data_IF_907848368557
#
_entry.id   IF_907848368557
#
_cell.length_a   1.000
_cell.length_b   1.000
_cell.length_c   1.000
_cell.angle_alpha   90.00
_cell.angle_beta   90.00
_cell.angle_gamma   90.00
#
_symmetry.space_group_name_H-M   'P 1'
#
loop_
_entity.id
_entity.type
_entity.pdbx_description
1 polymer ?
#
# COMPACT_ATOMS: atom_id res chain seq x y z
N UNK A 1 -26.31 10.51 -14.68
CA UNK A 1 -26.28 10.20 -13.36
C UNK A 1 -25.51 8.99 -12.91
N UNK A 2 -24.46 9.75 -12.07
CA UNK A 2 -23.30 8.28 -11.67
C UNK A 2 -24.10 7.62 -10.55
N UNK A 3 -24.50 6.29 -11.18
CA UNK A 3 -24.65 4.95 -9.79
C UNK A 3 -24.35 4.93 -9.03
N UNK A 4 -24.88 4.90 -7.95
CA UNK A 4 -23.67 4.96 -6.61
C UNK A 4 -23.59 3.77 -6.45
N UNK A 5 -22.54 3.19 -6.78
CA UNK A 5 -22.39 1.26 -6.54
C UNK A 5 -21.81 1.33 -5.39
N UNK A 6 -22.17 0.24 -4.69
CA UNK A 6 -21.87 -0.10 -3.23
C UNK A 6 -20.33 -0.58 -3.03
N UNK A 7 -19.63 0.12 -2.36
CA UNK A 7 -18.29 0.45 -2.08
C UNK A 7 -17.62 -1.07 -1.50
N UNK A 8 -18.78 -2.05 -1.00
CA UNK A 8 -18.25 -3.26 -0.72
C UNK A 8 -18.37 -4.25 -1.49
N UNK A 9 -19.03 -4.07 -2.40
CA UNK A 9 -19.00 -4.93 -3.37
C UNK A 9 -18.25 -4.38 -4.65
N UNK A 10 -18.20 -3.34 -4.74
CA UNK A 10 -16.97 -2.50 -6.01
C UNK A 10 -15.29 -3.07 -5.11
N UNK A 11 -15.14 -2.76 -4.31
CA UNK A 11 -13.82 -3.02 -3.29
C UNK A 11 -13.74 -4.45 -3.68
N UNK A 12 -14.60 -5.21 -3.35
CA UNK A 12 -14.59 -6.73 -4.03
C UNK A 12 -14.33 -7.02 -5.19
N UNK A 13 -14.61 -6.17 -5.90
CA UNK A 13 -14.18 -6.53 -7.33
C UNK A 13 -13.28 -6.32 -7.45
N UNK A 14 -13.04 -4.95 -7.72
CA UNK A 14 -11.54 -4.43 -7.71
C UNK A 14 -10.38 -5.67 -7.31
N UNK A 15 -10.39 -6.25 -6.25
CA UNK A 15 -9.28 -6.84 -5.58
C UNK A 15 -9.88 -8.43 -5.91
N UNK A 16 -10.78 -9.30 -6.74
CA UNK A 16 -10.89 -9.99 -7.49
C UNK A 16 -10.39 -9.72 -8.79
N UNK A 17 -10.25 -8.86 -9.06
CA UNK A 17 -9.86 -8.06 -10.97
C UNK A 17 -8.46 -8.31 -11.02
N UNK A 18 -8.00 -7.29 -9.83
CA UNK A 18 -6.91 -7.53 -9.75
C UNK A 18 -6.14 -8.66 -8.42
N UNK A 19 -6.69 -10.10 -8.62
CA UNK A 19 -6.19 -11.28 -7.21
C UNK A 19 -4.77 -11.17 -7.60
N UNK A 20 -3.99 -11.19 -8.59
CA UNK A 20 -2.78 -11.48 -9.11
C UNK A 20 -1.57 -10.38 -7.65
N UNK A 21 -2.20 -9.32 -7.76
CA UNK A 21 -1.48 -8.58 -6.39
C UNK A 21 -1.51 -9.24 -5.08
N UNK A 22 -2.55 -9.63 -5.07
CA UNK A 22 -2.98 -10.41 -3.63
C UNK A 22 -2.05 -11.71 -3.54
N UNK A 23 -1.66 -12.70 -4.07
CA UNK A 23 -1.10 -13.36 -4.93
C UNK A 23 0.57 -13.29 -4.96
N UNK A 24 0.34 -12.54 -5.02
CA UNK A 24 2.21 -11.89 -4.93
C UNK A 24 2.86 -11.63 -4.16
N UNK A 25 1.96 -10.25 -2.84
CA UNK A 25 2.17 -10.06 -1.50
C UNK A 25 1.94 -11.66 -0.80
N UNK A 26 0.73 -12.06 -0.78
CA UNK A 26 1.36 -13.71 -0.50
C UNK A 26 2.67 -14.40 -0.20
N UNK A 27 2.86 -14.77 -1.41
CA UNK A 27 4.13 -15.32 -2.05
C UNK A 27 5.41 -14.98 -1.55
N UNK A 28 5.19 -13.17 -1.67
CA UNK A 28 6.55 -12.19 -0.67
C UNK A 28 6.14 -12.66 0.84
N UNK A 29 5.44 -12.53 1.40
CA UNK A 29 4.90 -12.85 2.88
C UNK A 29 5.19 -14.34 3.20
N UNK A 30 4.93 -15.20 2.42
CA UNK A 30 5.28 -16.47 2.74
C UNK A 30 6.93 -16.92 2.70
N UNK A 31 7.62 -16.23 2.00
CA UNK A 31 9.01 -16.73 1.44
C UNK A 31 9.57 -15.76 2.75
N UNK A 32 9.43 -14.73 3.17
CA UNK A 32 9.82 -13.70 4.18
C UNK A 32 9.24 -14.66 5.44
N UNK A 33 8.37 -15.11 5.60
CA UNK A 33 7.90 -16.21 7.01
C UNK A 33 8.83 -17.33 6.86
N UNK A 34 9.17 -17.64 5.93
CA UNK A 34 10.32 -19.10 5.70
C UNK A 34 11.63 -18.82 5.75
N UNK A 35 12.22 -17.41 5.49
CA UNK A 35 13.32 -17.47 6.36
C UNK A 35 13.62 -16.55 7.39
N UNK A 36 12.51 -16.31 8.27
CA UNK A 36 12.30 -15.63 9.91
C UNK A 36 12.36 -17.11 10.46
N UNK A 37 11.53 -18.11 9.97
CA UNK A 37 11.63 -19.43 10.22
C UNK A 37 12.71 -19.98 10.59
N UNK A 38 13.45 -20.16 9.58
CA UNK A 38 14.75 -20.97 9.97
C UNK A 38 15.57 -19.89 10.98
N UNK A 39 15.68 -18.69 11.24
CA UNK A 39 16.44 -18.00 12.13
C UNK A 39 15.89 -18.22 13.46
N UNK A 40 14.28 -18.60 13.60
CA UNK A 40 13.51 -18.71 15.09
C UNK A 40 13.28 -20.11 15.41
N UNK A 41 13.79 -21.25 14.04
CA UNK A 41 13.97 -22.20 14.73
C UNK A 41 15.41 -22.79 15.16
N UNK A 42 16.39 -21.85 14.81
CA UNK A 42 17.71 -22.31 16.05
C UNK A 42 17.79 -21.25 16.92
N UNK A 43 16.87 -20.49 17.37
CA UNK A 43 16.74 -19.76 18.79
C UNK A 43 16.03 -21.03 19.64
N UNK A 44 15.18 -21.95 19.16
CA UNK A 44 13.70 -22.57 19.38
C UNK A 44 14.47 -24.11 19.74
N UNK A 45 15.10 -24.41 19.15
CA UNK A 45 15.68 -25.45 19.40
C UNK A 45 16.88 -25.55 20.42
N UNK A 46 17.71 -24.58 20.57
CA UNK A 46 18.83 -24.54 21.60
C UNK A 46 18.30 -24.07 23.28
N UNK A 47 16.87 -23.65 22.88
CA UNK A 47 15.74 -23.71 24.51
C UNK A 47 15.28 -25.09 24.84
N UNK A 48 14.57 -25.49 23.66
CA UNK A 48 14.10 -26.98 23.95
C UNK A 48 14.59 -28.33 23.50
N UNK A 49 16.05 -27.99 22.96
CA UNK A 49 16.76 -29.62 23.32
C UNK A 49 17.32 -30.10 25.06
N UNK A 50 17.13 -28.82 25.91
CA UNK A 50 17.12 -28.73 27.00
C UNK A 50 16.01 -28.45 28.27
N UNK A 51 14.84 -28.22 28.03
CA UNK A 51 13.80 -27.83 28.64
C UNK A 51 12.60 -28.91 28.81
N UNK A 52 12.46 -28.94 30.25
CA UNK A 52 11.10 -29.64 30.51
C UNK A 52 9.61 -28.59 30.01
N UNK A 53 9.52 -27.70 29.64
CA UNK A 53 8.90 -27.09 28.46
C UNK A 53 8.53 -27.53 26.94
N UNK A 54 9.53 -28.56 26.31
CA UNK A 54 9.20 -29.12 25.48
C UNK A 54 8.28 -30.39 25.82
N UNK A 55 8.82 -31.02 26.36
CA UNK A 55 7.76 -32.03 26.69
C UNK A 55 6.34 -31.78 27.26
N UNK A 56 5.84 -30.57 27.70
CA UNK A 56 4.73 -30.00 28.05
C UNK A 56 3.96 -29.73 26.35
N UNK A 57 5.28 -29.04 25.95
CA UNK A 57 4.57 -28.63 24.43
C UNK A 57 4.19 -30.25 23.48
N UNK A 58 4.89 -30.84 23.71
CA UNK A 58 4.54 -32.33 22.77
C UNK A 58 3.65 -32.90 23.21
N UNK A 59 3.02 -32.56 24.95
CA UNK A 59 2.18 -33.77 25.61
C UNK A 59 0.13 -33.13 25.21
N UNK A 60 0.57 -31.32 25.17
CA UNK A 60 -0.68 -31.12 24.99
C UNK A 60 -0.15 -29.31 24.61
N UNK A 61 -0.84 -29.27 23.70
CA UNK A 61 -0.55 -27.37 22.96
C UNK A 61 -1.17 -26.65 24.48
N UNK A 62 -0.44 -26.11 24.96
CA UNK A 62 -0.80 -24.96 26.56
C UNK A 62 -0.18 -23.47 26.03
N UNK A 63 -1.53 -22.69 25.26
CA UNK A 63 -1.57 -21.70 24.85
C UNK A 63 -0.74 -21.02 26.00
N UNK A 64 -1.01 -21.02 27.51
CA UNK A 64 -0.68 -20.46 28.23
C UNK A 64 1.15 -20.11 28.50
N UNK A 65 1.63 -21.87 28.27
CA UNK A 65 2.91 -21.94 28.49
C UNK A 65 3.88 -21.28 26.81
N UNK A 66 2.65 -21.35 25.74
CA UNK A 66 3.25 -20.58 24.51
C UNK A 66 3.28 -19.17 24.92
N UNK A 67 2.56 -18.26 25.62
CA UNK A 67 2.35 -17.13 25.29
C UNK A 67 3.85 -17.22 26.56
N UNK A 68 3.75 -17.70 27.26
CA UNK A 68 5.02 -17.47 28.74
C UNK A 68 6.51 -17.59 28.20
N UNK A 69 6.33 -18.30 26.90
CA UNK A 69 8.18 -18.54 26.18
C UNK A 69 8.03 -17.45 25.28
N UNK A 70 6.93 -16.88 24.43
CA UNK A 70 7.03 -15.82 23.74
C UNK A 70 7.45 -14.45 24.52
N UNK A 71 7.01 -14.37 25.64
CA UNK A 71 7.85 -13.25 26.57
C UNK A 71 8.43 -13.75 27.06
N UNK A 72 9.18 -14.86 27.68
CA UNK A 72 10.80 -14.85 27.96
C UNK A 72 11.46 -15.06 26.80
N UNK A 73 11.06 -15.34 25.30
CA UNK A 73 11.59 -14.87 24.74
C UNK A 73 12.49 -13.29 24.07
N UNK A 74 11.78 -12.75 24.56
CA UNK A 74 11.77 -11.32 24.53
C UNK A 74 12.53 -10.72 25.91
N UNK A 75 12.93 -11.61 26.97
CA UNK A 75 13.87 -11.49 28.00
C UNK A 75 15.25 -12.38 28.34
N UNK A 76 15.65 -12.36 26.57
CA UNK A 76 16.46 -13.57 26.73
C UNK A 76 17.84 -13.15 26.92
N UNK A 77 18.95 -14.11 27.64
CA UNK A 77 20.02 -13.57 28.04
C UNK A 77 21.29 -13.55 27.88
N UNK A 78 20.95 -12.87 26.29
CA UNK A 78 21.57 -12.36 25.68
C UNK A 78 20.96 -11.01 25.26
N UNK A 79 21.70 -9.70 25.82
CA UNK A 79 20.76 -8.87 24.95
C UNK A 79 21.12 -8.01 23.26
N UNK A 80 21.28 -8.71 22.67
CA UNK A 80 20.40 -9.00 21.52
C UNK A 80 19.30 -8.87 20.48
N UNK A 81 18.83 -7.58 21.38
CA UNK A 81 17.54 -7.27 20.91
C UNK A 81 17.69 -6.15 19.65
N UNK A 82 19.08 -6.50 18.99
CA UNK A 82 18.93 -5.63 17.70
C UNK A 82 18.72 -7.34 16.45
N UNK A 83 18.80 -8.53 17.26
CA UNK A 83 19.02 -9.68 16.67
C UNK A 83 17.36 -9.80 15.80
N UNK A 84 16.35 -9.88 16.84
CA UNK A 84 14.89 -9.99 16.78
C UNK A 84 14.11 -8.75 16.34
N UNK A 85 14.93 -8.04 15.76
CA UNK A 85 14.43 -6.57 15.33
C UNK A 85 14.67 -6.50 13.63
N UNK A 86 15.93 -7.30 13.19
CA UNK A 86 16.64 -7.34 11.83
C UNK A 86 15.39 -7.75 10.61
N UNK A 87 14.45 -8.83 11.12
CA UNK A 87 13.49 -8.85 9.60
C UNK A 87 12.66 -7.79 9.90
N UNK A 88 12.12 -6.86 10.28
CA UNK A 88 11.44 -5.48 10.70
C UNK A 88 11.89 -5.01 9.37
N UNK A 89 12.87 -4.11 8.70
CA UNK A 89 13.66 -3.41 7.78
C UNK A 89 13.25 -3.95 6.60
N UNK A 90 13.50 -5.16 6.40
CA UNK A 90 13.24 -6.87 5.32
C UNK A 90 11.79 -6.55 4.95
N UNK A 91 11.02 -6.59 6.09
CA UNK A 91 9.49 -6.82 5.79
C UNK A 91 8.56 -5.33 5.57
N UNK A 92 9.42 -4.09 6.34
CA UNK A 92 8.88 -2.72 5.87
C UNK A 92 9.38 -2.93 4.37
N UNK A 93 10.60 -2.81 3.56
CA UNK A 93 10.84 -2.50 2.37
C UNK A 93 10.09 -3.30 1.52
N UNK A 94 9.80 -4.78 1.85
CA UNK A 94 9.04 -5.61 0.39
C UNK A 94 7.46 -4.79 0.82
N UNK A 95 6.59 -4.62 2.43
CA UNK A 95 5.93 -3.76 2.49
C UNK A 95 5.63 -2.36 1.38
N UNK A 96 6.58 -1.88 1.41
CA UNK A 96 6.87 -0.23 0.42
C UNK A 96 6.89 -0.59 -0.59
N UNK A 97 6.99 -1.80 -1.28
CA UNK A 97 7.17 -1.82 -2.88
C UNK A 97 6.07 -2.09 -3.04
N UNK A 98 5.26 -3.49 -2.56
CA UNK A 98 4.09 -3.78 -3.00
C UNK A 98 2.91 -3.08 -2.49
N UNK A 99 2.45 -2.37 -1.16
CA UNK A 99 1.35 -1.69 -1.27
C UNK A 99 1.29 -0.59 -2.17
N UNK A 100 1.98 0.72 -2.56
CA UNK A 100 1.96 1.61 -3.58
C UNK A 100 1.44 0.85 -4.78
N UNK A 101 2.01 -0.19 -5.39
CA UNK A 101 1.90 -0.83 -6.56
C UNK A 101 0.47 -1.24 -6.61
N UNK A 102 0.34 -2.22 -5.54
CA UNK A 102 -0.89 -2.60 -5.47
C UNK A 102 -2.40 -1.67 -5.54
N UNK A 103 -2.03 -0.60 -4.76
CA UNK A 103 -3.11 0.65 -4.90
C UNK A 103 -3.20 1.41 -6.51
N UNK A 104 -1.98 1.21 -6.87
CA UNK A 104 -1.85 1.81 -8.23
C UNK A 104 -2.75 1.12 -9.25
N UNK A 105 -2.41 -0.28 -9.35
CA UNK A 105 -3.28 -1.17 -9.92
C UNK A 105 -4.88 -0.82 -9.50
N UNK A 106 -4.92 -0.90 -8.61
CA UNK A 106 -6.62 -1.02 -8.12
C UNK A 106 -6.97 0.78 -8.96
N UNK A 107 -6.25 2.17 -8.70
CA UNK A 107 -6.90 2.94 -9.07
C UNK A 107 -6.49 3.02 -10.78
N UNK A 108 -5.40 2.44 -11.27
CA UNK A 108 -5.39 1.81 -12.62
C UNK A 108 -6.06 0.98 -13.44
N UNK A 109 -5.97 0.52 -14.71
CA UNK A 109 -6.53 -0.04 -15.53
C UNK A 109 -4.81 -0.97 -15.80
N UNK A 110 -3.84 -0.64 -15.51
CA UNK A 110 -2.84 -1.73 -15.41
C UNK A 110 -2.84 -2.78 -15.30
N UNK A 111 -2.29 -3.69 -15.79
CA UNK A 111 -2.01 -5.15 -15.50
C UNK A 111 -1.81 -5.21 -13.88
N UNK A 112 -1.88 -6.39 -13.07
CA UNK A 112 -1.41 -6.89 -11.94
C UNK A 112 0.60 -7.38 -12.10
N UNK A 113 1.20 -6.71 -13.17
CA UNK A 113 2.57 -7.78 -13.16
C UNK A 113 3.07 -7.45 -12.19
N UNK A 114 4.35 -8.68 -11.43
CA UNK A 114 5.40 -7.80 -10.52
C UNK A 114 6.39 -7.26 -10.89
N UNK A 115 6.82 -6.74 -12.03
CA UNK A 115 7.24 -5.94 -12.42
C UNK A 115 6.91 -4.10 -12.19
N UNK A 116 5.31 -4.76 -12.70
CA UNK A 116 4.67 -3.35 -12.84
C UNK A 116 4.84 -2.79 -11.19
N UNK A 117 4.24 -3.60 -10.47
CA UNK A 117 3.96 -3.35 -9.17
C UNK A 117 5.12 -3.13 -8.59
N UNK A 118 6.57 -3.79 -8.60
CA UNK A 118 7.97 -3.14 -8.08
C UNK A 118 8.57 -1.86 -8.61
N UNK A 119 8.06 -1.42 -10.06
CA UNK A 119 8.97 -0.36 -10.63
C UNK A 119 8.00 0.64 -9.74
N UNK A 120 6.10 0.73 -10.01
CA UNK A 120 5.47 1.70 -9.63
C UNK A 120 5.24 1.42 -7.63
N UNK A 121 5.79 0.99 -7.27
CA UNK A 121 6.23 0.63 -5.79
C UNK A 121 7.74 2.01 -5.81
N UNK A 122 8.41 1.33 -6.53
CA UNK A 122 9.83 2.29 -6.11
C UNK A 122 9.77 4.18 -6.36
N UNK A 123 9.25 3.97 -7.57
CA UNK A 123 8.17 5.37 -8.14
C UNK A 123 7.66 5.94 -7.00
N UNK A 124 6.50 5.13 -6.29
CA UNK A 124 6.10 6.01 -4.60
C UNK A 124 6.72 5.83 -3.61
N UNK A 125 7.87 4.86 -3.55
CA UNK A 125 8.08 4.52 -2.23
C UNK A 125 8.62 5.64 -0.79
N UNK A 126 9.05 6.84 -1.58
CA UNK A 126 9.27 7.63 -0.59
C UNK A 126 8.46 8.70 -0.08
N UNK A 127 7.25 8.60 -1.04
CA UNK A 127 6.14 9.33 -0.62
C UNK A 127 5.39 8.00 0.66
N UNK A 128 5.06 7.00 0.59
CA UNK A 128 4.36 6.20 1.03
C UNK A 128 5.83 6.05 2.76
N UNK A 129 7.14 6.40 2.31
CA UNK A 129 8.12 6.39 3.79
C UNK A 129 7.37 7.48 4.78
N UNK A 130 7.20 8.70 3.77
CA UNK A 130 7.11 9.60 4.64
C UNK A 130 5.66 9.72 5.01
N UNK A 131 4.54 9.11 4.28
CA UNK A 131 3.14 9.06 5.19
C UNK A 131 3.04 8.19 6.34
N UNK A 132 3.93 6.84 6.31
CA UNK A 132 4.00 6.02 7.00
C UNK A 132 4.56 6.64 8.58
N UNK A 133 5.60 7.73 8.56
CA UNK A 133 6.48 8.13 9.26
C UNK A 133 5.24 9.48 10.03
N UNK A 134 4.66 9.82 9.46
CA UNK A 134 3.56 10.65 9.75
C UNK A 134 2.47 10.04 10.63
N UNK A 135 1.75 8.98 9.78
CA UNK A 135 1.38 7.73 10.52
C UNK A 135 1.62 7.58 11.87
N UNK A 136 2.55 7.14 12.06
CA UNK A 136 3.53 6.61 13.21
C UNK A 136 3.30 7.85 14.28
N UNK A 137 3.82 8.86 13.87
CA UNK A 137 3.76 9.93 14.79
C UNK A 137 2.43 10.34 15.20
N UNK A 138 1.42 10.83 14.28
CA UNK A 138 0.12 10.98 15.05
C UNK A 138 -0.56 9.87 15.51
N UNK A 139 -0.49 8.59 15.24
CA UNK A 139 -0.57 7.23 15.75
C UNK A 139 -0.32 7.01 17.14
N UNK A 140 0.62 7.63 17.89
CA UNK A 140 1.32 7.35 18.96
C UNK A 140 1.32 8.76 19.67
N UNK A 141 1.08 9.88 19.19
CA UNK A 141 0.50 10.66 20.05
C UNK A 141 -1.21 10.64 20.27
N UNK A 142 -2.02 9.96 19.24
CA UNK A 142 -3.05 9.32 19.98
C UNK A 142 -3.06 8.26 20.68
N UNK A 143 -2.85 7.50 20.23
CA UNK A 143 -3.48 5.90 20.88
C UNK A 143 -1.83 5.87 22.11
N UNK A 144 -1.22 6.73 22.32
CA UNK A 144 0.18 6.37 23.55
C UNK A 144 -0.59 6.30 24.68
N UNK A 145 -1.35 8.03 24.97
CA UNK A 145 -2.02 8.38 25.78
C UNK A 145 -2.89 7.50 26.58
N UNK A 146 -3.64 7.06 25.46
CA UNK A 146 -5.45 5.80 25.70
C UNK A 146 -4.32 4.83 26.21
N UNK A 147 -3.38 4.03 25.52
CA UNK A 147 -2.47 3.22 25.89
C UNK A 147 -2.07 2.90 27.40
N UNK A 148 -1.39 4.13 27.62
CA UNK A 148 -1.03 4.82 28.82
C UNK A 148 -2.41 5.01 30.49
N UNK A 149 -3.82 5.28 30.01
CA UNK A 149 -5.00 5.68 30.47
C UNK A 149 -5.54 4.47 30.98
N UNK A 150 -5.39 3.22 30.10
CA UNK A 150 -5.64 1.58 30.04
C UNK A 150 -4.63 0.80 30.72
N UNK A 151 -3.64 1.59 30.97
CA UNK A 151 -3.08 0.86 31.74
C UNK A 151 -3.53 1.33 33.59
N UNK A 152 -3.54 2.06 33.41
CA UNK A 152 -4.10 2.94 34.92
C UNK A 152 -5.44 2.61 35.44
N UNK A 153 -6.11 2.50 33.87
CA UNK A 153 -7.43 1.88 34.42
C UNK A 153 -7.57 0.09 34.47
N UNK A 154 -6.52 -0.09 33.97
CA UNK A 154 -6.48 -1.68 34.45
C UNK A 154 -6.00 -2.35 36.11
N UNK A 155 -4.74 -1.66 36.45
CA UNK A 155 -4.56 -1.64 37.93
C UNK A 155 -5.76 -1.44 38.93
N UNK A 156 -6.24 0.00 38.18
CA UNK A 156 -7.59 0.42 38.94
C UNK A 156 -8.64 -1.34 39.23
N UNK A 157 -8.93 -1.23 38.03
CA UNK A 157 -9.95 -2.97 38.20
C UNK A 157 -9.49 -3.52 38.66
N UNK A 158 -8.31 -4.10 38.49
CA UNK A 158 -7.47 -5.22 39.59
C UNK A 158 -7.54 -4.93 41.16
N UNK A 159 -7.48 -3.83 41.38
CA UNK A 159 -7.66 -3.94 43.23
C UNK A 159 -8.91 -3.66 43.36
N UNK A 160 -9.72 -3.39 43.07
CA UNK A 160 -11.41 -2.91 43.07
C UNK A 160 -12.22 -4.12 42.55
N UNK A 161 -12.24 -4.88 41.65
CA UNK A 161 -13.19 -6.19 41.07
C UNK A 161 -12.07 -7.34 40.62
N UNK A 162 -12.75 -8.61 40.67
CA UNK A 162 -12.87 -10.00 40.60
C UNK A 162 -13.26 -10.55 39.56
N UNK A 163 -12.63 -11.79 39.25
CA UNK A 163 -13.58 -12.65 38.45
C UNK A 163 -13.99 -12.17 37.02
N UNK A 164 -15.30 -12.53 36.42
CA UNK A 164 -15.76 -12.15 35.22
C UNK A 164 -16.29 -10.28 35.21
N UNK A 165 -16.52 -9.95 36.39
CA UNK A 165 -16.64 -8.36 35.65
C UNK A 165 -14.95 -7.52 35.94
N UNK A 166 -14.30 -7.56 36.47
CA UNK A 166 -12.51 -7.09 36.06
C UNK A 166 -12.65 -7.65 34.50
N UNK A 167 -12.88 -8.95 34.04
CA UNK A 167 -12.46 -9.01 32.41
C UNK A 167 -12.90 -8.07 31.58
N UNK A 168 -14.54 -8.28 31.78
CA UNK A 168 -15.08 -6.96 30.93
C UNK A 168 -14.73 -5.65 31.15
N UNK A 169 -14.55 -5.18 32.25
CA UNK A 169 -13.98 -3.84 32.79
C UNK A 169 -12.88 -3.31 31.53
N UNK A 170 -11.70 -4.53 31.93
CA UNK A 170 -10.41 -4.47 31.27
C UNK A 170 -10.89 -4.50 29.86
N UNK A 171 -11.66 -5.81 29.07
CA UNK A 171 -11.73 -5.66 28.25
C UNK A 171 -12.57 -4.77 27.11
N UNK A 172 -13.52 -3.77 28.01
CA UNK A 172 -14.10 -2.53 27.57
C UNK A 172 -13.03 -1.44 27.35
N UNK A 173 -11.97 -1.43 27.68
CA UNK A 173 -10.90 -0.08 27.55
C UNK A 173 -9.88 -0.94 25.99
N UNK A 174 -9.69 -2.03 26.20
CA UNK A 174 -8.93 -2.51 25.18
C UNK A 174 -10.00 -2.57 23.95
N UNK A 175 -11.42 -2.38 23.78
CA UNK A 175 -12.37 -2.60 22.81
C UNK A 175 -12.46 -0.79 22.19
N UNK A 176 -12.32 0.11 23.19
CA UNK A 176 -12.22 1.60 22.95
C UNK A 176 -10.99 1.63 22.18
N UNK A 177 -9.66 1.23 22.55
CA UNK A 177 -8.45 1.45 21.86
C UNK A 177 -8.88 0.68 20.42
N UNK A 178 -8.93 -0.17 20.53
CA UNK A 178 -9.41 -0.91 19.33
C UNK A 178 -10.26 -0.01 18.04
N UNK A 179 -11.33 0.24 18.62
CA UNK A 179 -11.80 1.35 17.96
C UNK A 179 -11.91 2.43 17.28
N UNK A 180 -10.68 3.22 18.56
CA UNK A 180 -9.88 4.54 18.12
C UNK A 180 -9.22 4.23 17.01
N UNK A 181 -8.19 3.14 17.20
CA UNK A 181 -6.98 2.70 16.34
C UNK A 181 -7.65 2.54 15.15
N UNK A 182 -8.73 1.74 14.85
CA UNK A 182 -9.71 1.63 13.48
C UNK A 182 -10.03 2.59 12.58
N UNK A 183 -10.23 3.91 13.44
CA UNK A 183 -10.53 4.85 12.70
C UNK A 183 -9.12 5.73 12.43
N UNK A 184 -8.47 5.70 13.18
CA UNK A 184 -6.94 6.09 13.10
C UNK A 184 -6.46 5.12 11.20
N UNK A 185 -6.32 3.97 11.44
CA UNK A 185 -6.11 2.91 10.34
C UNK A 185 -6.89 3.51 9.16
N UNK A 186 -8.08 3.41 9.22
CA UNK A 186 -9.13 4.08 7.85
C UNK A 186 -9.04 5.28 7.30
N UNK A 187 -8.16 6.39 8.39
CA UNK A 187 -8.29 7.41 7.55
C UNK A 187 -6.85 7.84 7.06
N UNK A 188 -5.76 6.76 7.55
CA UNK A 188 -4.67 6.91 6.99
C UNK A 188 -4.59 5.71 5.80
N UNK A 189 -5.17 4.99 6.12
CA UNK A 189 -5.46 4.04 4.18
C UNK A 189 -5.92 4.71 3.20
N UNK A 190 -7.12 5.58 3.94
CA UNK A 190 -7.17 6.51 2.41
C UNK A 190 -6.44 7.54 2.42
N UNK A 191 -5.64 8.51 3.25
CA UNK A 191 -4.55 8.98 2.74
C UNK A 191 -3.60 8.47 1.80
N UNK A 192 -3.17 7.42 1.89
CA UNK A 192 -2.40 6.75 0.97
C UNK A 192 -2.71 5.84 0.09
N UNK A 193 -4.25 5.86 -0.27
CA UNK A 193 -5.08 5.83 -1.75
C UNK A 193 -4.99 7.63 -2.67
N UNK A 194 -5.32 8.27 -1.69
CA UNK A 194 -5.16 9.59 -2.22
C UNK A 194 -3.65 10.32 -2.62
N UNK A 195 -2.72 9.71 -1.84
CA UNK A 195 -1.47 10.16 -2.77
C UNK A 195 -0.92 9.25 -3.35
N UNK A 196 -1.59 8.58 -3.95
CA UNK A 196 -1.50 7.67 -5.57
C UNK A 196 -2.10 8.11 -5.99
N UNK A 197 -3.19 8.77 -6.44
CA UNK A 197 -4.14 9.61 -6.71
C UNK A 197 -3.25 10.66 -7.03
N UNK A 198 -2.83 11.62 -6.38
CA UNK A 198 -2.35 12.78 -6.77
C UNK A 198 -1.18 12.40 -7.73
N UNK A 199 -0.34 11.40 -7.19
CA UNK A 199 0.70 11.06 -7.86
C UNK A 199 0.80 10.87 -9.33
N UNK A 200 -0.55 10.24 -9.82
CA UNK A 200 -0.76 10.26 -11.40
C UNK A 200 -1.12 11.45 -12.17
N UNK A 201 -1.22 12.76 -11.45
CA UNK A 201 -1.64 14.41 -11.84
C UNK A 201 -0.33 14.93 -12.40
N UNK A 202 -0.30 14.83 -13.27
CA UNK A 202 1.00 16.16 -13.69
C UNK A 202 0.52 17.44 -13.13
N UNK A 203 1.70 18.21 -12.91
CA UNK A 203 1.70 19.69 -12.22
C UNK A 203 1.68 20.31 -13.91
N UNK A 204 1.51 21.50 -14.01
CA UNK A 204 1.90 22.77 -14.91
C UNK A 204 3.59 22.55 -15.65
N UNK A 205 4.34 22.40 -14.56
CA UNK A 205 5.54 22.06 -14.75
C UNK A 205 6.09 20.59 -15.27
N UNK A 206 4.66 19.63 -15.60
CA UNK A 206 5.20 18.74 -16.03
C UNK A 206 5.73 17.43 -14.95
N UNK A 207 5.74 17.90 -13.56
CA UNK A 207 6.24 16.85 -12.98
C UNK A 207 5.29 16.27 -11.92
N UNK A 208 5.16 14.99 -11.48
CA UNK A 208 4.16 14.62 -10.83
C UNK A 208 3.89 15.25 -9.43
N UNK A 209 2.89 15.82 -8.81
CA UNK A 209 2.68 16.19 -7.29
C UNK A 209 3.31 15.47 -6.17
N UNK A 210 4.49 15.92 -5.40
CA UNK A 210 5.26 15.08 -4.80
C UNK A 210 4.15 15.63 -3.05
N UNK A 211 3.23 16.03 -2.86
CA UNK A 211 3.29 16.63 -1.63
C UNK A 211 2.04 16.05 -0.83
N UNK A 212 2.66 14.98 0.42
CA UNK A 212 1.84 14.47 0.67
C UNK A 212 0.87 15.16 1.56
N UNK A 213 1.17 16.53 2.23
CA UNK A 213 0.24 17.74 2.90
C UNK A 213 -1.41 17.35 1.75
N UNK A 214 -0.99 17.49 0.72
CA UNK A 214 -2.49 18.22 -0.43
C UNK A 214 -3.60 16.96 -0.26
N UNK A 215 -3.03 15.07 0.48
CA UNK A 215 -3.94 14.55 0.73
C UNK A 215 -4.86 14.61 1.94
N UNK A 216 -4.34 14.82 3.00
CA UNK A 216 -4.72 14.74 4.22
C UNK A 216 -5.75 15.42 4.34
N UNK A 217 -6.13 16.84 4.06
CA UNK A 217 -7.60 17.07 3.74
C UNK A 217 -8.42 16.74 3.20
N UNK A 218 -8.54 16.37 1.91
CA UNK A 218 -9.41 15.12 0.73
C UNK A 218 -10.11 14.32 2.11
N UNK A 219 -8.71 13.07 2.41
CA UNK A 219 -9.16 12.30 2.66
C UNK A 219 -9.79 12.35 4.53
N UNK A 220 -9.78 13.93 5.14
CA UNK A 220 -10.32 14.12 6.36
C UNK A 220 -11.66 14.44 5.55
N UNK A 221 -12.07 15.23 4.84
CA UNK A 221 -13.41 15.34 4.20
C UNK A 221 -14.24 14.00 3.86
N UNK A 222 -13.33 13.14 3.12
CA UNK A 222 -14.25 11.94 2.81
C UNK A 222 -14.86 10.82 3.89
N UNK A 223 -13.19 10.81 4.84
CA UNK A 223 -14.07 10.12 5.70
C UNK A 223 -15.33 10.51 6.49
N UNK A 224 -14.91 11.77 6.96
CA UNK A 224 -16.14 12.44 8.04
C UNK A 224 -17.87 12.72 6.97
N UNK A 225 -17.62 12.69 6.04
CA UNK A 225 -18.92 12.62 4.74
C UNK A 225 -19.56 11.53 5.23
N UNK A 226 -18.51 10.21 4.84
CA UNK A 226 -19.17 8.54 4.60
C UNK A 226 -18.75 8.29 5.39
N UNK A 227 -18.52 8.49 6.83
CA UNK A 227 -18.06 7.93 8.02
C UNK A 227 -19.15 6.77 8.53
N UNK A 228 -20.35 6.84 8.36
CA UNK A 228 -21.63 5.80 8.68
C UNK A 228 -21.26 4.66 7.80
N UNK A 229 -21.14 4.83 7.07
CA UNK A 229 -20.73 3.38 5.63
C UNK A 229 -19.64 2.67 5.74
N UNK A 230 -18.47 3.58 5.39
CA UNK A 230 -16.91 3.28 5.40
C UNK A 230 -16.27 2.58 6.28
N UNK A 231 -17.00 3.34 7.64
CA UNK A 231 -16.31 2.83 9.13
C UNK A 231 -16.82 0.81 9.43
N UNK A 232 -18.11 1.04 9.49
CA UNK A 232 -18.48 -0.36 9.72
C UNK A 232 -17.87 -1.38 8.74
N UNK A 233 -18.36 -0.84 7.70
CA UNK A 233 -17.25 -2.39 6.29
C UNK A 233 -15.89 -2.00 6.68
N UNK A 234 -15.48 -1.17 7.28
CA UNK A 234 -13.88 -1.20 7.51
C UNK A 234 -13.55 -2.18 8.40
N UNK A 235 -14.25 -2.32 9.52
CA UNK A 235 -14.51 -2.58 10.80
C UNK A 235 -14.67 -4.31 10.61
N UNK A 236 -15.96 -4.35 10.16
CA UNK A 236 -16.64 -5.84 9.47
C UNK A 236 -15.37 -6.63 9.10
N UNK A 237 -14.65 -6.36 7.91
CA UNK A 237 -13.51 -7.04 7.42
C UNK A 237 -12.30 -7.08 8.13
N UNK A 238 -12.02 -5.88 8.86
CA UNK A 238 -10.73 -6.16 10.14
C UNK A 238 -11.31 -7.49 10.40
N UNK A 239 -12.64 -8.03 11.26
CA UNK A 239 -13.23 -8.88 12.35
C UNK A 239 -13.04 -10.31 11.66
N UNK A 240 -13.60 -9.91 10.15
CA UNK A 240 -13.86 -11.08 9.32
C UNK A 240 -12.48 -11.70 9.00
N UNK A 241 -11.19 -11.35 9.03
CA UNK A 241 -10.02 -11.33 8.45
C UNK A 241 -9.47 -12.03 10.45
N UNK A 242 -9.55 -11.27 10.82
CA UNK A 242 -9.33 -11.76 12.36
C UNK A 242 -9.86 -12.84 13.13
N UNK A 243 -11.46 -13.27 12.37
CA UNK A 243 -11.83 -14.25 12.85
C UNK A 243 -11.57 -15.40 11.91
N UNK A 244 -10.82 -15.68 10.91
CA UNK A 244 -10.59 -16.27 9.84
C UNK A 244 -9.47 -17.13 10.44
N UNK A 245 -8.37 -15.92 10.78
CA UNK A 245 -7.19 -16.28 11.90
C UNK A 245 -7.40 -17.32 12.73
N UNK A 246 -8.21 -16.51 14.27
CA UNK A 246 -8.63 -17.67 15.55
C UNK A 246 -9.52 -18.92 14.85
N UNK A 247 -9.86 -19.41 14.04
CA UNK A 247 -11.22 -20.34 13.74
C UNK A 247 -9.90 -21.54 12.71
N UNK A 248 -9.11 -20.75 12.19
CA UNK A 248 -7.89 -21.65 11.27
C UNK A 248 -6.97 -22.07 12.32
N UNK A 249 -6.34 -21.04 13.23
CA UNK A 249 -5.24 -21.29 14.32
C UNK A 249 -5.76 -22.21 15.51
N UNK A 250 -7.20 -21.96 15.79
CA UNK A 250 -7.55 -22.91 16.54
C UNK A 250 -8.45 -24.30 15.97
N UNK A 251 -8.56 -24.66 15.02
CA UNK A 251 -8.73 -25.96 13.96
C UNK A 251 -7.18 -26.56 13.92
N UNK A 252 -6.55 -25.63 13.50
CA UNK A 252 -4.73 -26.01 13.40
C UNK A 252 -4.81 -26.84 14.36
N UNK A 253 -4.77 -26.23 15.91
CA UNK A 253 -4.01 -26.73 17.43
C UNK A 253 -4.64 -28.24 17.65
N UNK A 254 -6.60 -28.01 17.00
CA UNK A 254 -6.80 -29.35 17.10
C UNK A 254 -6.46 -30.66 17.01
N UNK A 255 -5.59 -29.95 15.50
CA UNK A 255 -5.30 -30.98 14.80
C UNK A 255 -3.72 -31.65 14.84
N UNK A 256 -3.01 -30.76 16.34
CA UNK A 256 -1.76 -31.10 16.38
C UNK A 256 -1.71 -32.51 16.84
N UNK A 257 -2.75 -33.06 17.70
CA UNK A 257 -2.86 -33.86 18.10
C UNK A 257 -3.09 -35.18 17.23
N UNK A 258 -2.95 -35.39 16.25
CA UNK A 258 -2.73 -35.83 14.89
C UNK A 258 -0.94 -36.26 14.67
N UNK A 259 -0.44 -36.93 14.10
CA UNK A 259 1.08 -37.07 13.83
C UNK A 259 1.20 -36.45 12.12
N UNK A 260 0.22 -35.78 11.84
CA UNK A 260 -0.25 -35.58 10.69
C UNK A 260 0.43 -33.53 10.56
N UNK A 261 1.67 -33.11 10.46
CA UNK A 261 1.95 -31.85 10.50
C UNK A 261 1.23 -31.01 9.32
N UNK A 262 1.11 -31.63 7.77
CA UNK A 262 1.08 -30.80 7.12
C UNK A 262 -0.43 -30.12 6.76
N UNK A 263 -1.30 -31.15 7.21
CA UNK A 263 -3.16 -30.34 7.55
C UNK A 263 -2.87 -29.30 8.48
N UNK A 264 -1.92 -28.96 9.32
CA UNK A 264 -2.12 -28.09 10.51
C UNK A 264 -1.27 -27.04 9.87
N UNK A 265 0.06 -27.23 9.03
CA UNK A 265 1.03 -25.51 8.08
C UNK A 265 -0.31 -25.29 7.17
N UNK A 266 -0.91 -25.98 6.43
CA UNK A 266 -2.25 -25.74 4.95
C UNK A 266 -3.11 -24.75 5.70
N UNK A 267 -3.67 -25.40 7.16
CA UNK A 267 -4.58 -24.52 7.60
C UNK A 267 -4.55 -23.37 8.09
N UNK A 268 -2.91 -23.16 8.91
CA UNK A 268 -2.60 -21.85 9.53
C UNK A 268 -2.01 -20.82 7.88
N UNK A 269 -1.66 -21.57 7.04
CA UNK A 269 -1.20 -20.57 5.93
C UNK A 269 -3.20 -19.86 5.30
N UNK A 270 -3.59 -20.88 5.30
CA UNK A 270 -5.24 -20.46 4.13
C UNK A 270 -5.88 -19.52 5.61
N UNK A 271 -5.45 -19.62 6.68
CA UNK A 271 -5.96 -18.68 7.86
C UNK A 271 -5.39 -16.92 7.52
N UNK A 272 -3.61 -17.24 7.23
CA UNK A 272 -3.24 -15.67 7.12
C UNK A 272 -3.92 -15.20 5.48
N UNK A 273 -3.42 -16.40 4.38
CA UNK A 273 -4.26 -15.88 3.25
C UNK A 273 -5.37 -15.13 3.34
N UNK A 274 -6.13 -15.29 3.79
CA UNK A 274 -7.91 -14.83 4.53
C UNK A 274 -7.82 -13.86 4.61
N UNK A 275 -6.77 -13.68 5.80
CA UNK A 275 -6.61 -12.36 6.52
C UNK A 275 -6.12 -11.34 5.46
N UNK A 276 -4.90 -11.88 4.63
CA UNK A 276 -4.54 -10.92 3.52
C UNK A 276 -5.27 -10.57 2.47
N UNK A 277 -5.96 -11.67 2.22
CA UNK A 277 -7.03 -11.12 1.29
C UNK A 277 -8.17 -9.96 1.94
N UNK A 278 -8.50 -10.09 3.02
CA UNK A 278 -9.52 -9.32 3.72
C UNK A 278 -9.02 -7.60 3.99
N UNK A 279 -7.46 -7.97 4.12
CA UNK A 279 -6.72 -6.43 3.86
C UNK A 279 -7.00 -5.86 2.67
N UNK A 280 -6.54 -6.79 1.57
CA UNK A 280 -6.69 -5.69 0.09
C UNK A 280 -8.00 -5.94 -0.06
N UNK A 281 -8.99 -6.44 0.32
CA UNK A 281 -10.40 -6.27 0.26
C UNK A 281 -10.76 -4.74 0.57
N UNK A 282 -9.94 -4.68 2.01
CA UNK A 282 -10.34 -3.31 2.71
C UNK A 282 -9.70 -2.25 1.85
N UNK A 283 -8.65 -2.39 1.26
CA UNK A 283 -7.99 -1.65 0.02
C UNK A 283 -8.80 -1.03 -1.02
N UNK A 284 -9.62 -2.17 -1.59
CA UNK A 284 -10.11 -1.93 -2.50
C UNK A 284 -11.47 -0.85 -2.20
N UNK A 285 -12.17 -1.28 -1.00
CA UNK A 285 -13.16 -0.71 -0.28
C UNK A 285 -12.91 0.86 -0.30
N UNK A 286 -11.87 1.00 0.05
CA UNK A 286 -11.25 2.77 0.18
C UNK A 286 -11.06 3.37 -1.19
N UNK A 287 -10.10 2.51 -1.96
CA UNK A 287 -9.72 2.94 -3.31
C UNK A 287 -11.23 3.64 -4.18
N UNK A 288 -12.45 2.30 -3.83
CA UNK A 288 -13.70 2.36 -4.40
C UNK A 288 -14.15 4.21 -3.91
N UNK A 289 -13.89 4.27 -2.51
CA UNK A 289 -14.41 5.52 -1.80
C UNK A 289 -13.79 6.49 -2.48
N UNK A 290 -12.64 6.67 -3.00
CA UNK A 290 -11.88 7.82 -3.31
C UNK A 290 -12.00 7.56 -5.01
N UNK A 291 -11.93 6.54 -5.56
CA UNK A 291 -12.58 7.02 -6.91
C UNK A 291 -14.09 7.78 -7.18
N UNK A 292 -14.43 7.17 -5.65
CA UNK A 292 -16.54 7.98 -6.08
C UNK A 292 -15.93 9.59 -5.70
N UNK A 293 -15.23 10.04 -4.74
CA UNK A 293 -14.59 11.33 -4.52
C UNK A 293 -13.31 11.58 -4.67
N UNK A 294 -12.94 11.86 -5.75
CA UNK A 294 -11.89 12.25 -6.31
C UNK A 294 -11.36 13.69 -6.21
N UNK A 295 -10.12 14.03 -6.17
CA UNK A 295 -9.50 15.28 -6.01
C UNK A 295 -9.60 16.26 -6.69
N UNK A 296 -9.54 16.12 -8.01
CA UNK A 296 -9.78 16.72 -9.03
C UNK A 296 -11.19 16.22 -10.03
N UNK A 297 -11.94 16.71 -10.34
CA UNK A 297 -13.24 16.49 -10.63
C UNK A 297 -12.77 16.91 -12.11
N UNK A 298 -12.61 15.53 -12.74
CA UNK A 298 -12.01 15.77 -14.72
C UNK A 298 -12.79 17.14 -14.86
N UNK A 299 -12.21 18.36 -15.82
CA UNK A 299 -12.99 19.28 -16.08
C UNK A 299 -13.94 18.39 -17.24
N UNK A 300 -15.44 18.87 -17.24
CA UNK A 300 -16.16 18.55 -18.48
C UNK A 300 -16.27 19.58 -19.45
N UNK A 301 -15.26 19.90 -19.37
CA UNK A 301 -14.43 21.40 -20.47
C UNK A 301 -14.70 20.46 -22.07
N UNK A 302 -15.33 20.55 -22.81
CA UNK A 302 -14.80 19.56 -24.25
C UNK A 302 -13.24 20.06 -24.52
N UNK A 303 -13.15 19.14 -24.31
CA UNK A 303 -11.55 19.22 -25.42
C UNK A 303 -12.07 19.49 -26.47
N UNK A 304 -12.70 20.67 -27.04
CA UNK A 304 -12.11 21.44 -28.23
C UNK A 304 -10.85 21.27 -28.71
N UNK A 305 -10.96 20.48 -30.32
CA UNK A 305 -9.92 20.27 -30.90
C UNK A 305 -9.23 21.54 -31.06
N UNK A 306 -8.05 22.03 -30.72
CA UNK A 306 -7.17 23.05 -30.69
C UNK A 306 -7.00 22.68 -32.54
N UNK A 307 -8.17 23.33 -33.17
CA UNK A 307 -8.01 23.67 -34.42
C UNK A 307 -7.16 24.82 -34.55
N UNK A 308 -5.56 23.99 -34.79
CA UNK A 308 -4.37 24.97 -35.01
C UNK A 308 -4.89 25.74 -36.12
N UNK A 309 -4.81 26.93 -35.87
CA UNK A 309 -4.36 28.42 -36.88
C UNK A 309 -3.41 27.98 -37.67
N UNK A 310 -3.84 27.32 -38.66
CA UNK A 310 -3.11 26.86 -40.06
C UNK A 310 -3.23 28.28 -40.38
N UNK A 311 -2.21 28.52 -39.89
CA UNK A 311 -2.04 30.45 -41.11
C UNK A 311 -1.64 29.96 -42.17
N UNK A 312 -2.83 30.63 -43.05
CA UNK A 312 -2.70 30.33 -44.63
C UNK A 312 -1.43 30.80 -44.84
N UNK A 313 0.03 30.45 -45.09
CA UNK A 313 1.27 31.15 -45.28
C UNK A 313 1.02 31.15 -47.10
N UNK A 314 0.54 32.00 -47.48
CA UNK A 314 0.19 32.50 -48.80
C UNK A 314 1.76 32.14 -49.90
N UNK A 315 2.32 31.45 -50.82
CA UNK A 315 3.09 31.69 -51.26
C UNK A 315 2.90 32.70 -52.89
N UNK A 316 3.41 33.51 -52.86
CA UNK A 316 4.16 34.33 -54.54
C UNK A 316 3.44 34.75 -55.17
N UNK A 317 3.27 35.93 -55.25
CA UNK A 317 3.38 37.22 -56.47
C UNK A 317 3.74 36.36 -58.25
N UNK A 318 3.37 37.47 -59.27
CA UNK A 318 3.27 38.90 -59.33
C UNK A 318 2.05 39.65 -60.77
N UNK A 319 1.76 41.15 -60.44
CA UNK A 319 1.25 42.02 -61.29
C UNK A 319 -0.02 42.84 -60.94
N UNK A 320 0.76 43.26 -60.17
CA UNK A 320 -0.11 45.00 -60.88
C UNK A 320 0.24 46.31 -60.41
N UNK A 321 0.36 47.42 -61.48
CA UNK A 321 1.31 48.76 -60.83
C UNK A 321 -0.19 49.51 -60.09
N UNK A 322 0.31 50.68 -59.50
CA UNK A 322 0.20 52.27 -59.00
C UNK A 322 -1.51 52.08 -59.29
N UNK A 323 -2.04 52.81 -57.66
CA UNK A 323 -2.71 54.36 -57.55
C UNK A 323 -2.71 54.47 -56.48
N UNK A 324 -1.79 56.15 -56.54
CA UNK A 324 -1.95 57.10 -56.03
C UNK A 324 -2.89 57.68 -54.55
N UNK A 325 -2.87 57.63 -53.32
CA UNK A 325 -3.42 58.88 -52.83
C UNK A 325 -3.60 58.91 -50.95
N UNK A 326 -2.43 59.60 -50.45
CA UNK A 326 -2.45 60.16 -49.51
C UNK A 326 -2.78 59.93 -48.21
N UNK A 327 -2.84 61.27 -47.13
CA UNK A 327 -2.51 60.67 -45.50
C UNK A 327 -3.35 60.93 -44.49
N UNK A 328 -3.38 59.87 -43.63
CA UNK A 328 -4.15 60.51 -42.42
C UNK A 328 -3.17 59.85 -41.15
N UNK A 329 -2.79 60.91 -40.13
CA UNK A 329 -2.14 60.48 -39.15
C UNK A 329 -3.41 59.69 -37.74
N UNK A 330 -2.79 58.68 -37.50
CA UNK A 330 -2.88 58.76 -35.77
C UNK A 330 -1.97 57.56 -35.07
N UNK A 331 -1.10 58.51 -34.51
CA UNK A 331 -0.35 57.66 -33.02
C UNK A 331 -1.12 56.54 -32.41
N UNK A 332 -0.08 55.46 -32.30
CA UNK A 332 -0.25 54.27 -31.45
C UNK A 332 1.09 54.35 -31.52
N UNK A 333 1.34 54.21 -29.62
CA UNK A 333 2.87 53.69 -28.96
C UNK A 333 2.87 52.37 -29.26
N UNK A 334 4.56 51.14 -29.57
CA UNK A 334 4.26 50.19 -29.88
C UNK A 334 4.87 49.76 -28.41
N UNK A 335 4.45 48.79 -27.26
CA UNK A 335 4.86 48.48 -26.07
C UNK A 335 5.86 47.31 -27.04
N UNK A 336 7.44 47.18 -26.67
CA UNK A 336 8.21 46.26 -26.66
C UNK A 336 8.01 44.56 -26.78
N UNK A 337 7.52 44.52 -27.76
CA UNK A 337 7.67 43.02 -28.00
C UNK A 337 8.77 42.23 -27.61
N UNK A 338 8.90 41.40 -26.83
CA UNK A 338 9.64 40.40 -26.40
C UNK A 338 10.22 39.75 -27.78
N UNK A 339 11.57 39.22 -27.64
CA UNK A 339 11.71 38.34 -29.11
C UNK A 339 11.91 37.25 -28.52
N UNK A 340 10.77 36.06 -29.15
CA UNK A 340 10.71 34.92 -28.96
C UNK A 340 12.05 34.21 -29.33
N UNK A 341 12.57 33.39 -28.59
CA UNK A 341 13.51 32.64 -28.61
C UNK A 341 12.94 31.67 -29.53
N UNK A 342 14.43 31.15 -30.62
CA UNK A 342 13.98 30.78 -31.73
C UNK A 342 14.06 28.97 -31.37
N UNK A 343 12.89 28.47 -31.53
CA UNK A 343 12.97 27.16 -31.23
C UNK A 343 14.01 26.43 -31.92
N UNK A 344 14.99 25.57 -30.94
CA UNK A 344 15.96 24.27 -31.34
C UNK A 344 15.34 23.18 -32.51
N UNK A 345 16.50 23.39 -33.77
CA UNK A 345 15.87 22.24 -34.93
C UNK A 345 16.10 21.10 -34.07
N UNK A 346 15.31 20.35 -34.34
CA UNK A 346 15.15 18.62 -34.41
C UNK A 346 16.21 18.48 -34.12
N UNK A 347 17.53 17.06 -33.53
CA UNK A 347 18.12 16.52 -34.29
C UNK A 347 17.75 15.55 -35.21
N UNK A 348 18.46 15.20 -36.44
CA UNK A 348 18.42 14.56 -36.81
C UNK A 348 18.36 12.80 -36.62
N UNK A 349 17.42 12.20 -37.24
CA UNK A 349 17.69 10.74 -36.39
C UNK A 349 18.49 10.23 -36.32
N UNK A 350 18.57 9.34 -35.76
CA UNK A 350 20.34 8.54 -35.34
C UNK A 350 19.77 7.64 -36.33
N UNK A 351 21.21 6.80 -36.87
CA UNK A 351 21.34 5.97 -37.95
C UNK A 351 20.43 4.72 -37.28
N UNK A 352 19.74 4.31 -37.94
CA UNK A 352 18.99 2.43 -37.31
C UNK A 352 20.25 1.88 -37.81
N UNK A 353 21.05 1.36 -36.28
CA UNK A 353 22.32 0.04 -36.18
C UNK A 353 21.27 -0.74 -37.16
N UNK A 354 22.12 -1.59 -38.50
CA UNK A 354 21.65 -2.39 -38.84
C UNK A 354 21.91 -3.92 -38.08
N UNK A 355 20.86 -4.99 -38.52
CA UNK A 355 20.93 -6.12 -38.10
C UNK A 355 22.04 -6.83 -36.73
N UNK A 356 22.17 -7.31 -36.04
CA UNK A 356 22.61 -7.98 -34.60
C UNK A 356 23.30 -9.05 -35.66
N UNK A 357 24.56 -9.33 -35.66
CA UNK A 357 25.38 -10.30 -36.20
C UNK A 357 25.57 -11.41 -35.35
N UNK A 358 24.92 -12.49 -36.69
CA UNK A 358 24.67 -13.44 -35.98
C UNK A 358 25.65 -15.06 -35.82
N UNK A 359 26.63 -14.32 -34.95
CA UNK A 359 27.69 -15.48 -35.14
C UNK A 359 28.13 -15.50 -33.36
N UNK A 360 27.51 -15.04 -32.51
CA UNK A 360 28.50 -15.02 -31.06
C UNK A 360 28.35 -16.29 -30.09
N UNK A 361 27.11 -17.00 -30.41
CA UNK A 361 26.81 -18.07 -29.32
C UNK A 361 26.90 -19.61 -30.11
N UNK A 362 27.47 -20.12 -29.91
CA UNK A 362 27.91 -21.62 -30.41
C UNK A 362 29.12 -22.01 -29.01
N UNK A 363 28.49 -22.16 -27.52
CA UNK A 363 28.78 -23.20 -26.91
C UNK A 363 28.85 -24.44 -26.82
N UNK A 364 29.57 -25.42 -27.01
CA UNK A 364 29.45 -26.97 -27.47
C UNK A 364 29.03 -27.23 -26.21
N UNK A 365 28.71 -28.19 -26.00
CA UNK A 365 28.47 -28.88 -24.39
C UNK A 365 28.79 -30.21 -24.59
N UNK A 366 29.88 -30.76 -24.24
CA UNK A 366 30.83 -32.43 -24.15
C UNK A 366 32.17 -32.63 -23.62
N UNK A 367 32.44 -33.12 -22.37
CA UNK A 367 33.54 -33.57 -22.04
C UNK A 367 33.03 -34.17 -20.66
N UNK A 368 32.66 -35.19 -20.08
CA UNK A 368 32.67 -35.98 -19.18
C UNK A 368 34.21 -35.97 -18.49
N UNK A 369 34.95 -35.75 -17.41
CA UNK A 369 36.06 -36.14 -16.78
C UNK A 369 36.20 -37.73 -16.07
N UNK A 370 37.34 -38.23 -16.79
CA UNK A 370 38.26 -39.65 -16.49
C UNK A 370 38.45 -39.31 -15.04
#
# INVERSE_FOLDING_TARGET
MIERRNIFLHGLFLTLRRFPTVLWAYAFNLVLALIFTVRLHSQFSSMMDHSLAAQRLTSGFDVSAGAETVLRLQDGPSGSTAGSFSSIPLYLLVYFLLVPGTLYCYQTKAPARLSTLLHLGLLHFWRFVRITILTILISALILGPLVFLQGKWAEHVDKHAVGRHAFFATSTGYILIFLVASILRLYFDLVEVYTVQLGLHLRHNGKPDRRVRRALAPAWRTVRAHFSQAWPIFLFLTLLGAAAVIVTARTSMHMLAQPRVWPTIVLAQLGLFLFLFTRFWQRGAETSLALQNPIFRPSPLPILPVVGKVNPIDPLHPNHPISTQTPTSTHETPRASQPLDPIPNPEPASPSLDEPDPGVFHHDPAKPPQ
#
